data_IF_519933558946
#
_entry.id   IF_519933558946
#
_cell.length_a   1.000
_cell.length_b   1.000
_cell.length_c   1.000
_cell.angle_alpha   90.00
_cell.angle_beta   90.00
_cell.angle_gamma   90.00
#
_symmetry.space_group_name_H-M   'P 1'
#
loop_
_entity.id
_entity.type
_entity.pdbx_description
1 polymer ?
#
# COMPACT_ATOMS: atom_id res chain seq x y z
N UNK A 1 18.83 -33.52 39.92
CA UNK A 1 18.98 -33.37 37.97
C UNK A 1 18.04 -32.84 37.00
N UNK A 2 17.13 -34.10 37.10
CA UNK A 2 15.92 -34.04 36.25
C UNK A 2 14.88 -33.17 36.20
N UNK A 3 15.36 -31.80 36.78
CA UNK A 3 14.28 -31.07 37.23
C UNK A 3 15.17 -30.13 36.39
N UNK A 4 16.36 -29.61 36.46
CA UNK A 4 17.16 -29.20 35.70
C UNK A 4 16.81 -29.38 33.77
N UNK A 5 17.03 -30.57 33.89
CA UNK A 5 16.46 -30.81 32.33
C UNK A 5 15.23 -30.76 31.66
N UNK A 6 14.10 -30.76 32.63
CA UNK A 6 13.08 -30.38 32.21
C UNK A 6 12.55 -28.95 32.05
N UNK A 7 13.42 -27.82 32.79
CA UNK A 7 13.60 -26.54 32.74
C UNK A 7 14.43 -26.02 31.45
N UNK A 8 14.93 -26.69 31.19
CA UNK A 8 16.27 -26.67 29.80
C UNK A 8 15.21 -26.98 28.61
N UNK A 9 14.26 -28.16 28.53
CA UNK A 9 13.40 -28.25 27.63
C UNK A 9 12.67 -27.30 27.31
N UNK A 10 11.74 -26.84 28.46
CA UNK A 10 10.75 -25.57 28.20
C UNK A 10 11.37 -24.77 27.56
N UNK A 11 12.66 -23.88 28.23
CA UNK A 11 13.37 -23.17 27.65
C UNK A 11 13.87 -23.60 26.09
N UNK A 12 14.10 -24.54 25.62
CA UNK A 12 14.27 -24.69 24.30
C UNK A 12 12.91 -24.63 23.32
N UNK A 13 11.72 -25.38 24.11
CA UNK A 13 10.60 -25.04 23.14
C UNK A 13 10.30 -23.49 22.93
N UNK A 14 10.49 -22.36 24.20
CA UNK A 14 9.84 -20.87 24.65
C UNK A 14 11.07 -20.31 23.41
N UNK A 15 12.18 -20.85 23.06
CA UNK A 15 13.01 -20.11 22.07
C UNK A 15 12.86 -20.70 20.68
N UNK A 16 12.05 -21.63 20.50
CA UNK A 16 11.60 -22.49 19.29
C UNK A 16 10.29 -21.55 18.92
N UNK A 17 9.33 -21.49 20.14
CA UNK A 17 8.30 -20.84 19.68
C UNK A 17 8.37 -19.39 19.48
N UNK A 18 9.12 -18.35 19.86
CA UNK A 18 9.60 -17.03 19.44
C UNK A 18 10.33 -16.72 18.53
N UNK A 19 11.48 -17.81 18.16
CA UNK A 19 12.02 -17.86 16.72
C UNK A 19 11.14 -17.94 15.43
N UNK A 20 9.66 -18.75 15.39
CA UNK A 20 8.91 -19.12 14.37
C UNK A 20 7.85 -17.89 14.44
N UNK A 21 7.92 -16.93 14.59
CA UNK A 21 7.15 -15.97 14.89
C UNK A 21 6.84 -14.91 13.79
N UNK A 22 5.75 -14.97 12.57
CA UNK A 22 6.17 -14.88 11.47
C UNK A 22 6.35 -13.08 11.55
N UNK A 23 7.38 -12.84 10.79
CA UNK A 23 7.89 -11.31 11.02
C UNK A 23 6.48 -10.48 10.42
N UNK A 24 6.03 -9.13 11.14
CA UNK A 24 5.14 -8.32 11.00
C UNK A 24 5.38 -7.09 9.87
N UNK A 25 4.99 -7.95 8.95
CA UNK A 25 4.98 -6.93 7.78
C UNK A 25 3.59 -5.58 7.76
N UNK A 26 4.31 -4.58 8.09
CA UNK A 26 3.84 -3.33 8.09
C UNK A 26 3.30 -3.04 6.41
N UNK A 27 1.75 -3.17 6.31
CA UNK A 27 1.76 -2.34 4.90
C UNK A 27 1.03 -1.12 4.85
N UNK A 28 1.72 -0.31 4.82
CA UNK A 28 0.99 1.38 4.28
C UNK A 28 0.45 1.50 2.81
N UNK A 29 -0.91 1.86 3.06
CA UNK A 29 -1.57 3.07 1.66
C UNK A 29 -1.38 4.20 1.76
N UNK A 30 -1.29 4.79 1.21
CA UNK A 30 -1.02 6.12 0.88
C UNK A 30 -2.29 6.68 -0.02
N UNK A 31 -3.22 7.60 0.63
CA UNK A 31 -4.42 7.94 -0.40
C UNK A 31 -4.62 9.23 -0.57
N UNK A 32 -4.42 9.65 -1.88
CA UNK A 32 -4.39 11.15 -1.97
C UNK A 32 -5.67 11.87 -2.37
N UNK A 33 -6.47 12.40 -2.54
CA UNK A 33 -7.90 12.91 -2.92
C UNK A 33 -7.74 14.42 -3.61
N UNK A 34 -7.90 14.92 -4.61
CA UNK A 34 -8.10 16.46 -5.26
C UNK A 34 -8.99 16.78 -5.70
N UNK A 35 -9.72 17.84 -5.34
CA UNK A 35 -10.48 18.54 -6.16
C UNK A 35 -10.19 19.76 -6.67
N UNK A 36 -10.23 19.76 -7.67
CA UNK A 36 -9.88 21.52 -8.24
C UNK A 36 -11.45 21.66 -9.30
N UNK A 37 -12.08 23.52 -9.38
CA UNK A 37 -13.07 23.47 -9.71
C UNK A 37 -12.37 24.91 -10.29
N UNK A 38 -12.76 24.57 -11.57
CA UNK A 38 -12.76 26.16 -12.83
C UNK A 38 -13.69 26.81 -12.71
N UNK A 39 -14.02 28.14 -12.81
CA UNK A 39 -14.69 28.88 -12.46
C UNK A 39 -15.24 29.87 -14.07
N UNK A 40 -14.04 29.57 -14.86
CA UNK A 40 -13.98 29.91 -16.40
C UNK A 40 -14.93 29.21 -17.32
N UNK A 41 -14.55 28.00 -16.87
CA UNK A 41 -14.72 26.53 -17.93
C UNK A 41 -15.99 25.86 -17.27
N UNK A 42 -16.64 26.43 -15.77
CA UNK A 42 -17.47 25.34 -14.82
C UNK A 42 -16.74 23.84 -14.93
N UNK A 43 -15.61 24.00 -14.92
CA UNK A 43 -15.12 22.54 -15.09
C UNK A 43 -15.03 21.99 -13.64
N UNK A 44 -15.49 20.95 -13.24
CA UNK A 44 -14.75 20.40 -11.89
C UNK A 44 -14.10 18.74 -12.08
N UNK A 45 -12.47 19.27 -11.53
CA UNK A 45 -11.53 17.82 -11.92
C UNK A 45 -11.49 17.11 -10.29
N UNK A 46 -11.68 15.81 -10.79
CA UNK A 46 -11.64 14.72 -9.19
C UNK A 46 -10.54 14.27 -9.84
N UNK A 47 -9.65 14.26 -8.36
CA UNK A 47 -8.19 12.95 -8.80
C UNK A 47 -8.53 12.70 -7.79
N UNK A 48 -8.27 11.01 -7.61
CA UNK A 48 -8.25 10.09 -6.75
C UNK A 48 -7.06 9.58 -6.86
N UNK A 49 -6.20 9.51 -5.78
CA UNK A 49 -4.55 8.26 -6.42
C UNK A 49 -4.08 7.82 -5.08
N UNK A 50 -4.05 6.13 -5.24
CA UNK A 50 -3.85 5.07 -4.33
C UNK A 50 -2.24 4.76 -4.37
N UNK A 51 -1.74 4.49 -3.95
CA UNK A 51 -0.44 3.99 -3.97
C UNK A 51 -0.19 2.77 -2.71
N UNK A 52 0.33 1.47 -2.68
CA UNK A 52 0.77 0.70 -1.71
C UNK A 52 1.92 0.08 -1.70
N UNK A 53 2.63 0.24 -0.88
CA UNK A 53 3.61 -0.88 -0.51
C UNK A 53 3.09 -2.26 -1.03
N UNK A 54 3.29 -3.03 -1.48
CA UNK A 54 2.98 -4.70 -2.44
C UNK A 54 3.65 -5.46 -1.64
N UNK A 55 5.06 -5.53 -1.49
CA UNK A 55 5.87 -6.62 -1.12
C UNK A 55 7.64 -5.73 -0.97
N UNK A 56 8.30 -6.52 0.07
CA UNK A 56 9.36 -5.72 0.49
C UNK A 56 10.49 -7.18 0.79
N UNK A 57 11.63 -7.17 -0.09
CA UNK A 57 12.21 -8.51 0.22
C UNK A 57 12.87 -7.92 2.12
N UNK A 58 13.71 -9.57 2.68
CA UNK A 58 14.07 -9.39 4.08
C UNK A 58 15.06 -7.60 4.48
N UNK A 59 15.82 -8.26 3.75
CA UNK A 59 17.21 -7.25 3.38
C UNK A 59 16.91 -5.92 2.64
N UNK A 60 14.87 -5.14 2.73
CA UNK A 60 14.87 -4.13 1.92
C UNK A 60 15.61 -3.73 0.50
N UNK A 61 16.05 -4.46 -0.06
CA UNK A 61 16.71 -4.38 -1.01
C UNK A 61 15.99 -4.21 -2.53
N UNK A 62 15.05 -5.16 -2.23
CA UNK A 62 13.67 -5.44 -3.57
C UNK A 62 12.10 -4.81 -3.11
N UNK A 63 11.79 -3.98 -3.68
CA UNK A 63 10.52 -3.29 -2.92
C UNK A 63 9.97 -3.28 -4.85
N UNK A 64 8.54 -4.18 -4.17
CA UNK A 64 7.32 -3.98 -5.58
C UNK A 64 6.34 -2.81 -4.22
N UNK A 65 5.98 -2.01 -5.46
CA UNK A 65 4.57 -0.86 -5.15
C UNK A 65 4.07 -0.96 -6.19
N UNK A 66 2.29 -0.97 -5.63
CA UNK A 66 1.52 -0.96 -6.64
C UNK A 66 0.40 0.73 -6.26
N UNK A 67 0.29 1.64 -7.55
CA UNK A 67 -0.32 2.78 -7.65
C UNK A 67 -1.38 2.47 -8.91
N UNK A 68 -3.14 3.56 -8.11
CA UNK A 68 -3.61 3.15 -9.12
C UNK A 68 -4.32 4.95 -8.84
N UNK A 69 -4.66 5.91 -10.33
CA UNK A 69 -5.28 7.07 -10.08
C UNK A 69 -6.40 6.96 -11.39
N UNK A 70 -7.60 7.31 -10.75
CA UNK A 70 -8.24 8.05 -11.36
C UNK A 70 -8.79 9.46 -11.10
N UNK A 71 -8.53 9.74 -12.42
CA UNK A 71 -9.01 11.18 -13.02
C UNK A 71 -10.55 11.24 -13.31
N UNK A 72 -11.85 12.32 -12.94
CA UNK A 72 -12.85 12.36 -13.17
C UNK A 72 -13.17 14.07 -13.55
N UNK A 73 -13.26 14.08 -14.80
CA UNK A 73 -13.51 15.35 -15.10
C UNK A 73 -15.14 15.57 -15.69
N UNK A 74 -15.94 16.54 -14.92
CA UNK A 74 -17.04 17.02 -15.41
C UNK A 74 -16.97 18.48 -15.29
N UNK A 75 -17.74 18.47 -17.05
CA UNK A 75 -18.25 20.19 -17.16
C UNK A 75 -19.19 20.66 -17.32
N UNK A 76 -20.13 21.73 -16.47
CA UNK A 76 -21.37 22.24 -15.85
C UNK A 76 -21.95 21.98 -17.07
N UNK A 77 -22.06 21.89 -18.44
CA UNK A 77 -22.65 22.17 -19.67
C UNK A 77 -23.95 21.25 -20.32
N UNK A 78 -25.22 21.62 -20.30
CA UNK A 78 -26.12 21.15 -20.94
C UNK A 78 -25.81 19.79 -21.69
N UNK A 79 -24.44 19.44 -22.69
CA UNK A 79 -23.70 18.72 -23.43
C UNK A 79 -22.41 18.45 -23.28
N UNK A 80 -22.44 17.28 -22.06
CA UNK A 80 -21.22 17.07 -21.22
C UNK A 80 -20.99 15.66 -21.42
N UNK A 81 -20.50 15.25 -21.75
CA UNK A 81 -20.01 13.36 -21.42
C UNK A 81 -19.15 13.86 -20.33
N UNK A 82 -18.93 12.82 -19.51
CA UNK A 82 -18.13 12.40 -17.99
C UNK A 82 -17.20 12.19 -18.75
N UNK A 83 -15.93 12.35 -18.56
CA UNK A 83 -14.52 11.85 -18.83
C UNK A 83 -13.55 11.21 -17.64
N UNK A 84 -13.21 9.91 -17.96
CA UNK A 84 -12.45 9.24 -16.97
C UNK A 84 -11.24 8.69 -17.29
N UNK A 85 -10.19 9.30 -16.53
CA UNK A 85 -8.89 8.42 -17.06
C UNK A 85 -7.84 7.75 -15.69
N UNK A 86 -8.15 6.35 -15.95
CA UNK A 86 -8.13 5.39 -15.13
C UNK A 86 -6.47 4.96 -15.28
N UNK A 87 -5.51 5.74 -14.63
CA UNK A 87 -4.07 4.73 -14.53
C UNK A 87 -3.74 3.79 -13.36
N UNK A 88 -3.13 2.64 -14.41
CA UNK A 88 -2.49 1.97 -12.65
C UNK A 88 -1.14 1.74 -13.21
N UNK A 89 -0.45 1.85 -12.33
CA UNK A 89 1.06 1.43 -12.07
C UNK A 89 1.65 0.43 -11.31
N UNK A 90 2.76 -0.30 -11.48
CA UNK A 90 3.64 -0.82 -10.49
C UNK A 90 5.09 -0.92 -11.14
N UNK A 91 5.34 -0.57 -9.56
CA UNK A 91 6.84 -0.01 -9.32
C UNK A 91 7.84 -1.08 -8.69
N UNK A 92 8.71 -1.34 -9.40
CA UNK A 92 10.00 -1.90 -8.70
C UNK A 92 10.96 -1.90 -8.93
N UNK A 93 11.79 -1.77 -7.36
CA UNK A 93 12.79 -1.29 -7.69
C UNK A 93 13.97 -2.51 -6.69
N UNK A 94 15.48 -2.17 -7.65
CA UNK A 94 16.29 -3.06 -7.10
C UNK A 94 17.24 -2.08 -6.62
N UNK A 95 18.33 -2.42 -5.25
CA UNK A 95 19.17 -2.03 -4.94
C UNK A 95 20.82 -2.86 -5.18
#
# INVERSE_FOLDING_TARGET
MRSLQYLLLVLLIAIGLVASAPPRHRRQIDLTLSAEHDDKDDETELALEAIAGLWSSPDSRTKIDGSAKVVHRSHGGIQSGSDQDWRIGLRVVFD
#
